data_IF_266866818077
#
_entry.id   IF_266866818077
#
_cell.length_a   1.000
_cell.length_b   1.000
_cell.length_c   1.000
_cell.angle_alpha   90.00
_cell.angle_beta   90.00
_cell.angle_gamma   90.00
#
_symmetry.space_group_name_H-M   'P 1'
#
loop_
_entity.id
_entity.type
_entity.pdbx_description
1 polymer ?
#
# COMPACT_ATOMS: atom_id res chain seq x y z
N UNK A 1 -38.07 -66.62 -29.16
CA UNK A 1 -38.94 -65.72 -29.60
C UNK A 1 -39.16 -64.14 -29.41
N UNK A 2 -39.31 -63.48 -30.53
CA UNK A 2 -39.75 -61.93 -31.16
C UNK A 2 -38.36 -61.16 -30.94
N UNK A 3 -38.28 -60.73 -32.00
CA UNK A 3 -38.81 -60.11 -33.30
C UNK A 3 -38.96 -58.71 -32.80
N UNK A 4 -38.31 -57.45 -33.43
CA UNK A 4 -38.07 -55.96 -33.82
C UNK A 4 -39.11 -55.90 -35.20
N UNK A 5 -39.28 -54.74 -35.43
CA UNK A 5 -39.01 -53.32 -35.14
C UNK A 5 -40.05 -52.31 -35.90
N UNK A 6 -39.63 -50.92 -35.61
CA UNK A 6 -40.14 -49.62 -36.18
C UNK A 6 -41.58 -49.14 -36.31
N UNK A 7 -41.66 -47.68 -36.01
CA UNK A 7 -42.10 -46.75 -36.62
C UNK A 7 -43.68 -46.48 -36.91
N UNK A 8 -43.89 -44.95 -36.66
CA UNK A 8 -43.64 -43.81 -36.89
C UNK A 8 -44.91 -42.19 -36.32
N UNK A 9 -43.93 -41.15 -36.94
CA UNK A 9 -44.72 -40.00 -37.15
C UNK A 9 -45.79 -39.25 -36.38
N UNK A 10 -45.54 -37.90 -35.22
CA UNK A 10 -45.65 -36.65 -35.74
C UNK A 10 -47.13 -36.02 -36.08
N UNK A 11 -47.36 -34.73 -35.39
CA UNK A 11 -48.13 -34.14 -36.00
C UNK A 11 -49.35 -33.76 -34.87
N UNK A 12 -50.00 -33.32 -33.96
CA UNK A 12 -50.63 -32.04 -33.93
C UNK A 12 -50.61 -30.71 -33.49
N UNK A 13 -50.61 -29.61 -34.11
CA UNK A 13 -50.43 -28.32 -33.65
C UNK A 13 -51.25 -28.01 -34.16
N UNK A 14 -51.77 -26.39 -33.46
CA UNK A 14 -52.81 -25.30 -33.69
C UNK A 14 -54.04 -25.69 -32.71
N UNK A 15 -54.57 -24.73 -32.14
CA UNK A 15 -55.68 -24.71 -31.53
C UNK A 15 -55.51 -24.04 -29.78
N UNK A 16 -55.74 -22.96 -29.84
CA UNK A 16 -55.95 -21.42 -29.83
C UNK A 16 -54.96 -20.58 -29.32
N UNK A 17 -54.89 -19.81 -30.38
CA UNK A 17 -54.57 -18.24 -29.99
C UNK A 17 -55.38 -17.04 -29.88
N UNK A 18 -55.43 -16.28 -29.15
CA UNK A 18 -55.72 -15.03 -28.97
C UNK A 18 -57.22 -14.40 -28.64
N UNK A 19 -58.00 -14.47 -27.69
CA UNK A 19 -58.85 -12.60 -27.11
C UNK A 19 -57.70 -11.81 -26.08
N UNK A 20 -58.03 -10.88 -26.81
CA UNK A 20 -57.59 -9.89 -26.21
C UNK A 20 -57.64 -8.80 -25.60
N UNK A 21 -56.74 -8.15 -24.44
CA UNK A 21 -56.47 -6.94 -24.31
C UNK A 21 -57.97 -6.39 -23.40
N UNK A 22 -57.31 -5.63 -21.90
CA UNK A 22 -57.15 -4.33 -21.81
C UNK A 22 -57.84 -4.03 -19.96
N UNK A 23 -56.77 -4.08 -18.96
CA UNK A 23 -56.69 -2.58 -18.27
C UNK A 23 -55.36 -2.80 -17.46
N UNK A 24 -54.64 -2.03 -17.39
CA UNK A 24 -53.49 -1.15 -16.96
C UNK A 24 -53.82 -1.02 -15.54
N UNK A 25 -52.76 -1.77 -14.44
CA UNK A 25 -52.50 -1.07 -13.35
C UNK A 25 -51.39 -1.37 -12.65
N UNK A 26 -49.79 -0.45 -12.73
CA UNK A 26 -48.73 -0.57 -11.60
C UNK A 26 -48.24 -1.45 -11.81
N UNK A 27 -47.13 -0.84 -12.72
CA UNK A 27 -45.46 -1.44 -11.74
C UNK A 27 -44.85 -1.76 -10.69
N UNK A 28 -44.30 -3.24 -10.81
CA UNK A 28 -43.14 -3.42 -10.14
C UNK A 28 -42.17 -4.37 -10.70
N UNK A 29 -40.70 -3.10 -11.01
CA UNK A 29 -39.61 -4.20 -11.76
C UNK A 29 -39.16 -4.66 -10.64
N UNK A 30 -37.74 -5.32 -11.10
CA UNK A 30 -36.83 -5.93 -10.27
C UNK A 30 -37.07 -6.59 -9.69
N UNK A 31 -36.58 -8.03 -10.10
CA UNK A 31 -35.59 -9.21 -9.55
C UNK A 31 -35.34 -10.02 -10.85
N UNK A 32 -34.11 -9.24 -11.17
CA UNK A 32 -32.97 -10.29 -11.84
C UNK A 32 -32.25 -10.08 -10.99
N UNK A 33 -31.72 -10.41 -10.35
CA UNK A 33 -30.27 -10.38 -9.53
C UNK A 33 -29.99 -12.44 -9.77
N UNK A 34 -29.69 -12.22 -10.88
CA UNK A 34 -28.90 -13.27 -11.15
C UNK A 34 -27.45 -13.15 -10.42
N UNK A 35 -27.47 -13.74 -9.40
CA UNK A 35 -25.94 -13.85 -8.69
C UNK A 35 -24.94 -14.49 -9.47
N UNK A 36 -23.88 -13.91 -9.71
CA UNK A 36 -22.79 -14.47 -10.55
C UNK A 36 -21.89 -15.31 -9.18
N UNK A 37 -22.15 -16.89 -9.46
CA UNK A 37 -21.67 -17.74 -8.53
C UNK A 37 -20.37 -17.87 -8.89
N UNK A 38 -19.05 -17.19 -8.38
CA UNK A 38 -17.54 -17.43 -8.56
C UNK A 38 -16.79 -16.12 -8.91
N UNK A 39 -17.31 -15.02 -8.72
CA UNK A 39 -16.27 -13.36 -8.78
C UNK A 39 -15.71 -13.78 -7.34
N UNK A 40 -14.78 -12.91 -6.91
CA UNK A 40 -14.11 -12.43 -6.31
C UNK A 40 -14.41 -11.06 -6.04
N UNK A 41 -15.55 -10.77 -5.05
CA UNK A 41 -16.34 -9.47 -5.21
C UNK A 41 -15.18 -8.58 -4.54
N UNK A 42 -14.57 -7.87 -5.08
CA UNK A 42 -13.77 -6.60 -4.58
C UNK A 42 -14.88 -5.47 -4.44
N UNK A 43 -15.06 -5.43 -3.01
CA UNK A 43 -15.90 -3.83 -2.30
C UNK A 43 -14.97 -3.34 -1.51
N UNK A 44 -14.04 -2.21 -2.38
CA UNK A 44 -13.48 -1.43 -1.49
C UNK A 44 -14.42 -0.54 -0.36
N UNK A 45 -15.47 -0.82 -0.29
CA UNK A 45 -16.25 0.23 0.22
C UNK A 45 -16.67 -0.84 1.95
N UNK A 46 -16.21 -2.26 2.01
CA UNK A 46 -16.50 -3.18 2.58
C UNK A 46 -14.92 -3.43 3.48
N UNK A 47 -14.14 -2.62 3.01
CA UNK A 47 -12.75 -2.29 3.52
C UNK A 47 -12.75 -2.03 4.80
N UNK A 48 -14.09 -1.29 5.46
CA UNK A 48 -13.97 -0.25 6.88
C UNK A 48 -15.64 -0.45 7.59
N UNK A 49 -15.77 -1.86 6.95
CA UNK A 49 -17.22 -2.26 7.64
C UNK A 49 -17.20 -2.86 9.30
N UNK A 50 -17.89 -2.39 9.79
CA UNK A 50 -17.55 -3.11 11.20
C UNK A 50 -18.12 -4.71 11.39
N UNK A 51 -18.75 -5.38 10.46
CA UNK A 51 -18.45 -7.00 9.91
C UNK A 51 -16.55 -7.10 9.73
N UNK A 52 -16.48 -6.31 8.49
CA UNK A 52 -15.07 -6.50 8.43
C UNK A 52 -14.05 -6.76 10.09
N UNK A 53 -14.05 -5.15 10.36
CA UNK A 53 -13.36 -5.41 11.74
C UNK A 53 -13.14 -6.16 12.55
N UNK A 54 -14.68 -6.56 12.71
CA UNK A 54 -14.83 -7.50 13.59
C UNK A 54 -14.50 -9.27 13.38
N UNK A 55 -13.93 -9.41 12.03
CA UNK A 55 -13.25 -10.57 11.59
C UNK A 55 -11.91 -10.43 11.73
N UNK A 56 -11.34 -9.03 11.28
CA UNK A 56 -10.08 -8.87 11.52
C UNK A 56 -9.55 -9.00 12.93
N UNK A 57 -10.18 -8.57 14.10
CA UNK A 57 -9.58 -8.32 15.46
C UNK A 57 -10.10 -9.67 16.03
N UNK A 58 -10.87 -10.83 15.62
CA UNK A 58 -11.06 -12.46 15.68
C UNK A 58 -9.53 -12.86 15.31
N UNK A 59 -9.34 -12.38 13.73
CA UNK A 59 -7.66 -13.68 13.34
C UNK A 59 -6.73 -13.27 14.46
N UNK A 60 -6.82 -11.81 14.57
CA UNK A 60 -5.65 -11.42 15.33
C UNK A 60 -5.61 -11.78 16.88
N UNK A 61 -6.53 -12.08 17.50
CA UNK A 61 -7.03 -12.48 18.98
C UNK A 61 -6.91 -14.37 18.61
N UNK A 62 -7.24 -14.70 17.47
CA UNK A 62 -6.98 -16.35 17.19
C UNK A 62 -5.30 -16.18 16.86
N UNK A 63 -4.93 -15.65 16.26
CA UNK A 63 -3.27 -16.09 16.01
C UNK A 63 -2.50 -15.55 17.69
N UNK A 64 -2.90 -14.98 18.20
CA UNK A 64 -2.02 -14.22 19.30
C UNK A 64 -2.26 -15.79 20.55
N UNK A 65 -3.38 -16.10 20.73
CA UNK A 65 -3.59 -17.57 21.57
C UNK A 65 -2.60 -18.44 20.61
N UNK A 66 -3.16 -18.66 19.91
CA UNK A 66 -2.26 -19.76 18.44
C UNK A 66 -0.89 -19.94 19.02
N UNK A 67 -0.13 -19.05 18.37
CA UNK A 67 1.57 -18.65 18.10
C UNK A 67 2.31 -17.76 19.68
N UNK A 68 1.05 -17.37 20.80
CA UNK A 68 1.63 -16.40 21.84
C UNK A 68 2.45 -15.05 21.52
N UNK A 69 1.75 -14.62 20.18
CA UNK A 69 2.23 -13.34 19.78
C UNK A 69 1.34 -11.84 20.33
N UNK A 70 1.98 -10.75 20.34
CA UNK A 70 1.40 -9.61 20.83
C UNK A 70 0.95 -8.98 19.47
N UNK A 71 0.16 -9.46 18.62
CA UNK A 71 -0.31 -8.19 17.85
C UNK A 71 -1.68 -7.34 18.13
N UNK A 72 -1.50 -5.98 17.91
CA UNK A 72 -2.20 -5.33 17.97
C UNK A 72 -3.27 -4.79 16.64
N UNK A 73 -4.45 -5.34 16.82
CA UNK A 73 -5.27 -4.84 15.70
C UNK A 73 -5.28 -3.57 15.05
N UNK A 74 -5.06 -2.85 13.92
CA UNK A 74 -5.01 -1.15 13.70
C UNK A 74 -6.31 -1.27 12.58
N UNK A 75 -6.49 -2.07 11.97
CA UNK A 75 -7.51 -1.38 11.09
C UNK A 75 -7.70 -2.61 9.89
N UNK A 76 -8.46 -2.74 9.17
CA UNK A 76 -8.53 -3.71 7.72
C UNK A 76 -7.54 -2.53 6.65
N UNK A 77 -7.20 -2.89 5.42
CA UNK A 77 -6.69 -2.43 4.19
C UNK A 77 -8.20 -2.85 3.21
N UNK A 78 -7.96 -4.37 2.99
CA UNK A 78 -8.73 -4.68 2.33
C UNK A 78 -9.42 -5.66 2.46
N UNK A 79 -10.32 -6.06 1.92
CA UNK A 79 -11.80 -7.51 2.74
C UNK A 79 -12.20 -8.08 0.84
N UNK A 80 -11.96 -8.81 1.06
CA UNK A 80 -12.34 -9.88 -0.60
C UNK A 80 -12.86 -11.23 0.51
N UNK A 81 -14.58 -10.71 -0.39
CA UNK A 81 -15.67 -12.41 -0.03
C UNK A 81 -15.24 -13.19 -1.24
N UNK A 82 -15.03 -14.43 -0.46
CA UNK A 82 -15.16 -15.87 -1.57
C UNK A 82 -16.28 -16.88 -0.85
N UNK A 83 -16.90 -17.08 -2.22
CA UNK A 83 -17.91 -18.07 -1.58
C UNK A 83 -17.38 -19.48 -1.39
N UNK A 84 -17.96 -19.95 -0.60
CA UNK A 84 -17.22 -21.69 -0.89
C UNK A 84 -18.44 -22.67 -0.79
N UNK A 85 -18.18 -23.55 0.53
CA UNK A 85 -18.50 -24.28 1.51
C UNK A 85 -18.97 -23.60 3.34
N UNK A 86 -19.55 -22.58 2.79
CA UNK A 86 -19.44 -21.38 3.62
C UNK A 86 -18.72 -19.83 2.73
N UNK A 87 -18.75 -18.79 3.75
CA UNK A 87 -18.05 -17.51 3.00
C UNK A 87 -16.15 -17.71 4.25
N UNK A 88 -15.78 -17.72 2.61
CA UNK A 88 -14.22 -16.95 3.14
C UNK A 88 -13.78 -15.84 2.75
N UNK A 89 -13.65 -15.20 4.10
CA UNK A 89 -13.04 -13.77 4.02
C UNK A 89 -11.86 -13.56 3.91
N UNK A 90 -11.40 -12.95 2.97
CA UNK A 90 -9.97 -12.64 2.74
C UNK A 90 -10.06 -11.44 3.04
N UNK A 91 -9.32 -11.22 4.17
CA UNK A 91 -8.97 -9.65 4.46
C UNK A 91 -7.03 -9.67 4.46
N UNK A 92 -6.85 -8.70 4.33
CA UNK A 92 -5.56 -7.41 4.52
C UNK A 92 -5.80 -6.60 5.42
N UNK A 93 -5.28 -6.94 6.63
CA UNK A 93 -5.54 -6.18 8.23
C UNK A 93 -3.89 -5.64 8.22
N UNK A 94 -4.15 -4.07 9.06
CA UNK A 94 -2.58 -3.80 9.55
C UNK A 94 -2.45 -4.15 11.27
N UNK A 95 -1.59 -4.80 11.97
CA UNK A 95 -1.41 -4.73 13.07
C UNK A 95 -0.29 -4.44 13.27
N UNK A 96 -0.04 -4.08 14.54
CA UNK A 96 1.61 -3.62 15.21
C UNK A 96 1.48 -4.29 16.38
N UNK A 97 2.89 -5.13 15.92
CA UNK A 97 4.06 -6.17 16.67
C UNK A 97 5.13 -5.57 16.97
N UNK A 98 5.47 -5.40 18.59
CA UNK A 98 6.07 -4.73 18.95
C UNK A 98 6.80 -2.89 18.83
N UNK A 99 5.92 -2.40 18.60
CA UNK A 99 5.66 -0.96 17.94
C UNK A 99 5.77 -0.86 16.76
N UNK A 100 6.00 -1.48 15.73
CA UNK A 100 5.86 -1.44 13.91
C UNK A 100 4.36 -1.89 13.66
N UNK A 101 3.62 -1.29 13.10
CA UNK A 101 3.04 -1.34 12.17
C UNK A 101 3.49 -2.63 10.54
N UNK A 102 2.42 -3.07 10.84
CA UNK A 102 2.87 -4.45 9.84
C UNK A 102 1.68 -4.73 8.99
N UNK A 103 1.70 -5.58 8.14
CA UNK A 103 0.22 -5.69 7.22
C UNK A 103 0.47 -7.89 7.03
N UNK A 104 -0.60 -8.29 7.50
CA UNK A 104 -1.20 -9.32 7.44
C UNK A 104 -2.09 -9.51 6.52
N UNK A 105 -2.21 -11.09 5.86
CA UNK A 105 -3.31 -11.56 5.07
C UNK A 105 -3.76 -12.80 6.09
N UNK A 106 -5.62 -12.18 6.39
CA UNK A 106 -6.36 -13.19 7.36
C UNK A 106 -7.32 -14.04 5.85
N UNK A 107 -7.50 -15.31 6.74
CA UNK A 107 -8.11 -15.61 5.88
C UNK A 107 -9.34 -16.68 7.09
N UNK A 108 -10.45 -15.59 6.96
CA UNK A 108 -11.64 -16.28 7.77
C UNK A 108 -12.68 -16.97 7.44
N UNK A 109 -12.70 -18.35 7.59
CA UNK A 109 -13.94 -19.13 7.13
C UNK A 109 -14.91 -19.14 8.06
N UNK A 110 -16.33 -18.53 7.48
CA UNK A 110 -17.27 -18.45 8.14
C UNK A 110 -18.37 -19.92 7.74
N UNK A 111 -19.14 -20.64 8.87
CA UNK A 111 -20.28 -21.05 7.91
C UNK A 111 -21.83 -20.62 9.05
N UNK A 112 -22.41 -19.91 8.44
CA UNK A 112 -23.80 -19.64 9.55
C UNK A 112 -24.29 -20.26 9.97
N UNK A 113 -24.67 -21.46 9.06
CA UNK A 113 -25.64 -22.53 9.04
C UNK A 113 -25.23 -23.78 10.19
N UNK A 114 -23.96 -23.20 10.80
CA UNK A 114 -23.04 -24.20 11.53
C UNK A 114 -22.37 -23.74 12.87
N UNK A 115 -23.36 -22.24 12.83
CA UNK A 115 -22.24 -21.45 13.68
C UNK A 115 -20.61 -20.95 14.19
N UNK A 116 -19.91 -21.62 13.10
CA UNK A 116 -18.88 -21.79 12.34
C UNK A 116 -17.91 -20.97 12.14
N UNK A 117 -16.51 -20.49 13.42
CA UNK A 117 -15.70 -19.39 12.25
C UNK A 117 -14.51 -19.96 12.82
N UNK A 118 -13.58 -19.86 11.86
CA UNK A 118 -12.32 -20.19 12.30
C UNK A 118 -11.20 -19.38 11.05
N UNK A 119 -10.05 -19.03 11.61
CA UNK A 119 -8.95 -18.85 11.23
C UNK A 119 -8.24 -19.94 10.43
N UNK A 120 -8.23 -19.89 9.08
CA UNK A 120 -7.59 -20.74 8.17
C UNK A 120 -6.06 -20.60 7.72
N UNK A 121 -5.87 -19.25 7.94
CA UNK A 121 -4.70 -18.61 7.51
C UNK A 121 -4.63 -17.33 7.75
N UNK A 122 -3.17 -17.13 8.55
CA UNK A 122 -2.89 -15.56 8.95
C UNK A 122 -0.99 -15.53 8.22
N UNK A 123 -0.76 -14.90 7.26
CA UNK A 123 0.08 -14.64 6.74
C UNK A 123 1.14 -13.63 7.11
N UNK A 124 2.19 -12.97 7.47
CA UNK A 124 2.94 -11.71 7.27
C UNK A 124 2.92 -11.63 6.00
N UNK A 125 2.20 -10.79 5.39
CA UNK A 125 2.19 -9.68 3.91
C UNK A 125 3.76 -9.21 3.67
N UNK A 126 4.04 -8.25 4.79
CA UNK A 126 5.40 -7.15 4.66
C UNK A 126 5.23 -6.20 6.08
N UNK A 127 5.70 -5.38 6.12
CA UNK A 127 5.64 -4.25 6.70
C UNK A 127 4.43 -4.00 6.57
N UNK A 128 4.13 -2.82 6.69
CA UNK A 128 2.74 -2.16 6.20
C UNK A 128 3.45 -1.26 5.20
N UNK A 129 3.16 -1.03 3.90
CA UNK A 129 3.59 0.07 3.09
C UNK A 129 3.58 1.57 3.35
N UNK A 130 4.41 1.29 4.55
CA UNK A 130 5.64 2.63 4.22
C UNK A 130 6.16 2.50 2.88
N UNK A 131 5.86 2.99 2.02
CA UNK A 131 6.67 3.14 0.69
C UNK A 131 8.53 3.04 1.05
N UNK A 132 8.85 1.67 0.69
CA UNK A 132 10.43 1.30 0.69
C UNK A 132 10.71 0.61 -0.47
N UNK A 133 12.08 1.65 -0.93
CA UNK A 133 12.51 0.97 -1.87
C UNK A 133 13.00 -0.72 -2.29
N UNK A 134 12.53 -1.29 -2.18
CA UNK A 134 13.21 -2.64 -2.60
C UNK A 134 12.85 -3.39 -3.29
N UNK A 135 11.84 -3.01 -4.08
CA UNK A 135 11.03 -3.74 -5.18
C UNK A 135 12.08 -3.68 -6.77
N UNK A 136 13.59 -3.02 -6.24
CA UNK A 136 14.58 -2.87 -7.46
C UNK A 136 15.76 -3.79 -7.29
N UNK A 137 16.17 -4.89 -6.33
CA UNK A 137 17.02 -5.90 -6.17
C UNK A 137 18.18 -5.33 -5.84
N UNK A 138 18.17 -4.93 -4.98
CA UNK A 138 19.43 -4.29 -3.90
C UNK A 138 20.01 -5.63 -2.72
N UNK A 139 20.88 -6.15 -3.31
CA UNK A 139 21.45 -7.23 -2.47
C UNK A 139 22.51 -6.09 -1.28
N UNK A 140 22.05 -6.58 0.09
CA UNK A 140 23.01 -6.56 0.88
C UNK A 140 23.23 -5.27 1.87
N UNK A 141 22.94 -5.72 3.69
CA UNK A 141 23.84 -5.01 4.78
C UNK A 141 23.13 -4.26 5.29
N UNK A 142 23.10 -4.69 6.57
CA UNK A 142 22.10 -4.52 7.20
C UNK A 142 23.05 -2.82 7.75
N UNK A 143 21.87 -1.76 8.18
CA UNK A 143 21.76 -0.34 8.31
C UNK A 143 20.58 0.03 8.44
N UNK A 144 19.87 -0.01 9.77
CA UNK A 144 19.07 0.93 10.02
C UNK A 144 17.41 1.16 9.47
N UNK A 145 16.26 1.08 9.58
CA UNK A 145 15.23 1.36 8.58
C UNK A 145 15.20 3.05 8.61
N UNK A 146 15.00 3.53 8.03
CA UNK A 146 14.92 4.95 8.26
C UNK A 146 15.38 5.73 6.92
N UNK A 147 16.52 6.06 6.34
CA UNK A 147 16.88 6.57 5.50
C UNK A 147 17.50 5.20 3.99
N UNK A 148 16.83 5.99 3.18
CA UNK A 148 17.20 6.07 1.88
C UNK A 148 18.25 6.47 1.08
N UNK A 149 18.83 5.59 -0.01
CA UNK A 149 19.47 6.72 -0.61
C UNK A 149 19.04 7.34 -2.34
N UNK A 150 18.97 8.43 -2.71
CA UNK A 150 17.84 8.53 -3.50
C UNK A 150 19.15 9.23 -4.61
N UNK A 151 18.64 9.04 -5.83
CA UNK A 151 19.31 9.37 -7.00
C UNK A 151 19.73 11.09 -7.22
N UNK A 152 20.98 11.39 -7.21
CA UNK A 152 21.58 12.66 -7.03
C UNK A 152 20.79 13.52 -8.83
N UNK A 153 20.04 12.76 -9.50
CA UNK A 153 19.86 13.53 -10.76
C UNK A 153 18.21 13.40 -10.81
N UNK A 154 17.75 13.12 -9.35
CA UNK A 154 16.05 13.58 -9.15
C UNK A 154 16.00 14.84 -9.13
N UNK A 155 15.00 15.38 -9.48
CA UNK A 155 14.26 16.65 -9.66
C UNK A 155 14.49 17.30 -8.08
N UNK A 156 14.01 16.30 -7.69
CA UNK A 156 13.06 16.77 -6.26
C UNK A 156 14.39 17.22 -5.15
N UNK A 157 16.04 16.32 -5.38
CA UNK A 157 17.31 16.46 -4.54
C UNK A 157 17.64 17.63 -4.60
N UNK A 158 17.49 17.71 -6.70
CA UNK A 158 18.21 18.94 -7.28
C UNK A 158 17.65 20.32 -6.16
N UNK A 159 16.45 20.63 -6.70
CA UNK A 159 15.49 21.34 -6.07
C UNK A 159 15.60 21.77 -4.32
N UNK A 160 15.64 20.76 -3.59
CA UNK A 160 16.05 20.77 -2.36
C UNK A 160 17.57 21.54 -2.19
N UNK A 161 18.57 20.62 -3.19
CA UNK A 161 20.24 21.17 -2.86
C UNK A 161 20.09 22.81 -3.24
N UNK A 162 19.16 23.75 -4.27
CA UNK A 162 19.76 24.56 -4.57
C UNK A 162 18.86 25.21 -3.45
N UNK A 163 17.49 25.21 -2.66
CA UNK A 163 16.82 25.05 -1.47
C UNK A 163 18.13 25.92 -1.07
N UNK A 164 18.68 24.73 -0.49
CA UNK A 164 19.79 24.28 0.62
C UNK A 164 21.04 25.80 0.32
N UNK A 165 21.40 25.75 -0.65
CA UNK A 165 22.49 26.47 -0.99
C UNK A 165 21.88 27.86 -1.06
N UNK A 166 20.58 28.61 -1.22
CA UNK A 166 20.21 29.58 -1.01
C UNK A 166 19.72 29.97 0.67
N UNK A 167 19.50 29.23 1.05
CA UNK A 167 19.02 29.02 2.52
C UNK A 167 20.51 29.47 3.44
N UNK A 168 21.80 28.44 2.72
CA UNK A 168 22.72 28.44 3.39
C UNK A 168 23.76 30.15 3.10
N UNK A 169 23.23 30.61 1.92
CA UNK A 169 23.96 31.89 1.34
C UNK A 169 23.18 32.96 2.14
N UNK A 170 21.92 33.08 2.47
CA UNK A 170 21.02 34.26 3.44
C UNK A 170 21.56 34.08 5.19
N UNK A 171 21.94 32.56 6.05
CA UNK A 171 22.29 32.63 6.85
C UNK A 171 23.70 33.13 6.97
N UNK A 172 24.52 33.12 6.22
CA UNK A 172 25.75 33.08 6.00
C UNK A 172 26.24 34.59 5.68
N UNK A 173 26.95 35.43 6.56
CA UNK A 173 27.78 36.68 5.90
C UNK A 173 28.60 36.69 5.09
N UNK A 174 28.84 35.44 3.98
CA UNK A 174 29.80 35.17 3.23
C UNK A 174 29.94 36.63 2.00
N UNK A 175 30.61 37.23 1.65
CA UNK A 175 30.76 38.17 0.71
C UNK A 175 31.15 37.34 -0.87
N UNK A 176 31.60 36.23 -0.88
CA UNK A 176 31.41 35.35 -1.92
C UNK A 176 30.08 34.34 -1.71
N UNK A 177 29.28 34.78 -3.08
CA UNK A 177 28.34 33.34 -3.66
C UNK A 177 28.43 31.83 -3.59
N UNK A 178 27.90 30.99 -2.54
CA UNK A 178 28.02 30.05 -2.68
C UNK A 178 27.43 29.50 -3.97
N UNK A 179 28.34 29.22 -4.71
CA UNK A 179 28.26 27.91 -6.37
C UNK A 179 28.17 26.10 -5.66
N UNK A 180 26.94 25.74 -6.25
CA UNK A 180 26.67 24.20 -6.45
C UNK A 180 27.67 23.83 -7.27
N UNK A 181 28.84 22.86 -6.81
CA UNK A 181 29.38 22.55 -8.25
C UNK A 181 28.75 20.91 -8.07
N UNK A 182 28.80 19.94 -7.22
CA UNK A 182 28.27 19.02 -7.54
C UNK A 182 27.46 18.11 -6.29
N UNK A 183 26.77 17.05 -6.31
CA UNK A 183 25.58 16.34 -5.38
C UNK A 183 26.50 15.16 -5.33
N UNK A 184 27.10 14.90 -4.17
CA UNK A 184 28.44 13.97 -3.86
C UNK A 184 27.19 12.50 -3.34
N UNK A 185 26.08 12.38 -3.24
CA UNK A 185 24.95 11.73 -2.11
C UNK A 185 23.93 12.11 -1.72
N UNK A 186 22.75 11.79 -2.05
CA UNK A 186 21.46 12.28 -0.85
C UNK A 186 20.86 10.95 -0.48
N UNK A 187 19.99 11.16 0.77
CA UNK A 187 19.50 10.34 1.64
C UNK A 187 18.09 11.24 1.75
N UNK A 188 17.24 9.96 2.17
CA UNK A 188 16.20 10.43 1.92
C UNK A 188 15.30 10.03 3.04
N UNK A 189 14.48 10.29 4.34
CA UNK A 189 13.58 9.93 5.04
C UNK A 189 12.47 10.33 5.19
N UNK A 190 11.35 9.24 5.23
CA UNK A 190 9.55 9.77 4.97
C UNK A 190 9.65 9.46 6.22
N UNK A 191 8.97 11.14 6.94
CA UNK A 191 8.52 11.05 8.31
C UNK A 191 6.90 11.19 7.99
N UNK A 192 5.87 11.18 9.08
CA UNK A 192 4.80 11.33 8.97
C UNK A 192 3.95 12.50 8.04
N UNK A 193 4.55 13.47 8.25
CA UNK A 193 4.15 14.67 7.97
C UNK A 193 4.99 15.63 6.90
N UNK A 194 6.41 14.98 6.82
CA UNK A 194 7.14 15.67 6.38
C UNK A 194 8.48 14.50 5.74
N UNK A 195 9.32 15.08 4.65
CA UNK A 195 10.30 14.21 4.13
C UNK A 195 11.71 14.95 4.70
N UNK A 196 12.57 14.29 5.24
CA UNK A 196 13.84 14.43 5.89
C UNK A 196 14.59 14.18 4.20
N UNK A 197 15.69 15.18 4.22
CA UNK A 197 16.50 14.79 3.08
C UNK A 197 18.20 15.64 3.46
N UNK A 198 18.73 14.16 3.40
CA UNK A 198 20.05 14.20 3.92
C UNK A 198 21.22 14.25 2.53
N UNK A 199 21.48 15.97 2.18
CA UNK A 199 22.25 15.91 0.99
C UNK A 199 23.67 16.04 1.28
N UNK A 200 24.60 15.71 0.71
CA UNK A 200 26.04 15.69 0.31
C UNK A 200 26.30 16.59 -0.91
N UNK A 201 26.78 17.73 -0.52
CA UNK A 201 27.31 18.90 -2.08
C UNK A 201 28.37 19.32 -1.78
N UNK A 202 29.39 19.75 -3.08
CA UNK A 202 30.41 20.24 -3.18
C UNK A 202 30.01 22.18 -3.52
N UNK A 203 30.36 22.95 -2.55
CA UNK A 203 30.05 24.13 -2.71
C UNK A 203 31.49 25.17 -2.81
N UNK A 204 31.39 25.55 -3.63
CA UNK A 204 32.57 26.49 -4.56
C UNK A 204 32.07 28.23 -3.54
N UNK A 205 33.24 28.35 -2.69
CA UNK A 205 33.07 29.99 -2.32
C UNK A 205 34.34 30.64 -2.55
N UNK A 206 34.37 31.62 -3.59
CA UNK A 206 35.31 32.66 -4.51
C UNK A 206 36.37 31.33 -4.89
N UNK A 207 37.62 31.06 -4.25
CA UNK A 207 38.47 30.00 -4.86
C UNK A 207 38.84 28.98 -4.35
N UNK A 208 37.24 29.02 -3.09
CA UNK A 208 37.99 27.82 -2.08
C UNK A 208 36.70 26.55 -2.56
N UNK A 209 37.09 25.23 -2.22
CA UNK A 209 36.20 24.20 -2.99
C UNK A 209 35.77 23.36 -1.03
N UNK A 210 34.24 23.46 -0.99
CA UNK A 210 33.82 22.84 0.08
C UNK A 210 33.38 21.79 0.55
N UNK A 211 33.27 20.64 0.94
CA UNK A 211 32.00 19.61 0.72
C UNK A 211 31.05 19.81 2.38
N UNK A 212 29.82 20.01 1.82
CA UNK A 212 29.01 20.45 3.29
C UNK A 212 27.88 19.54 3.20
N UNK A 213 27.41 19.10 4.11
CA UNK A 213 26.20 18.13 4.57
C UNK A 213 25.41 19.13 4.70
N UNK A 214 24.08 18.81 4.34
CA UNK A 214 22.86 19.65 4.19
C UNK A 214 21.54 18.81 5.01
N UNK A 215 20.70 19.17 5.87
CA UNK A 215 19.49 18.47 6.13
C UNK A 215 18.33 19.80 6.05
N UNK A 216 17.35 19.69 4.83
CA UNK A 216 16.77 19.37 4.28
C UNK A 216 15.10 18.95 4.33
N UNK A 217 14.16 19.98 5.00
CA UNK A 217 12.92 19.00 5.58
C UNK A 217 11.69 19.38 4.51
N UNK A 218 11.15 19.00 3.74
CA UNK A 218 10.19 18.92 2.72
C UNK A 218 8.73 18.72 3.35
N UNK A 219 7.92 19.76 3.39
CA UNK A 219 6.51 19.65 4.09
C UNK A 219 5.67 18.54 3.31
N UNK A 220 4.72 18.19 3.47
CA UNK A 220 3.48 17.39 2.42
C UNK A 220 3.11 18.98 1.61
N UNK A 221 2.85 20.39 1.60
CA UNK A 221 2.62 21.15 1.19
C UNK A 221 3.79 21.98 0.11
N UNK A 222 5.10 21.13 -0.08
CA UNK A 222 6.34 21.71 -0.83
C UNK A 222 7.19 21.89 -0.52
N UNK A 223 6.76 22.81 0.85
CA UNK A 223 7.96 23.94 1.14
C UNK A 223 9.07 22.79 2.11
N UNK A 224 10.33 23.41 1.10
CA UNK A 224 11.57 23.32 1.81
C UNK A 224 11.82 24.05 2.80
N UNK A 225 12.56 23.56 3.85
CA UNK A 225 13.21 23.77 5.28
C UNK A 225 14.64 23.77 5.46
N UNK A 226 15.75 23.98 5.41
CA UNK A 226 16.63 23.90 5.63
C UNK A 226 17.14 23.76 7.15
N UNK A 227 17.00 22.71 8.09
CA UNK A 227 17.07 22.73 9.81
C UNK A 227 18.83 23.13 9.75
N UNK A 228 19.66 22.14 9.60
CA UNK A 228 21.54 21.53 9.43
C UNK A 228 21.78 21.91 8.82
N UNK A 229 23.34 21.96 8.52
CA UNK A 229 24.37 21.90 7.84
C UNK A 229 25.83 22.20 8.43
N UNK A 230 26.41 21.36 8.18
CA UNK A 230 27.66 21.13 8.49
C UNK A 230 28.63 20.83 7.54
N UNK A 231 29.61 21.81 7.54
CA UNK A 231 31.19 20.95 6.68
C UNK A 231 31.28 19.72 6.98
N UNK A 232 31.50 18.78 5.48
CA UNK A 232 31.68 17.24 5.91
C UNK A 232 33.19 17.36 5.80
N UNK A 233 33.94 17.01 6.35
CA UNK A 233 35.34 16.95 7.07
C UNK A 233 36.00 16.33 5.60
N UNK A 234 37.17 17.28 6.06
CA UNK A 234 38.17 16.96 4.78
C UNK A 234 38.99 15.53 4.76
N UNK A 235 38.72 14.87 4.33
CA UNK A 235 39.65 13.00 4.05
C UNK A 235 40.85 14.17 3.14
N UNK A 236 41.35 15.14 3.98
CA UNK A 236 42.95 15.04 3.66
C UNK A 236 43.53 13.58 3.16
N UNK A 237 43.52 13.05 2.33
CA UNK A 237 44.53 12.13 1.77
C UNK A 237 45.43 13.33 0.29
N UNK A 238 45.99 13.86 0.63
CA UNK A 238 47.08 14.14 -0.18
C UNK A 238 48.24 13.91 0.76
N UNK A 239 48.77 12.89 0.22
CA UNK A 239 49.92 12.45 0.27
C UNK A 239 50.43 10.64 0.33
N UNK A 240 50.49 9.83 -0.86
CA UNK A 240 51.96 9.30 -0.90
C UNK A 240 52.03 9.17 -2.62
#
# INVERSE_FOLDING_TARGET
MRVAPTRPAAAAALLLLLLLVSTTLATRAASAMAGVLGGVKENPAAANSAESDGFGRFAVDEHNKRQNALLEFVRVVEAKEQVVAGTLHHLTLEAIEAGKKKVYEAKVWVKPWLDFKELQDFVHKGDAATFTTADLGAKKGGHEAGWCEVPVEDPVVKDAAHHAVKSIQERSNSLFPYELLEIVGAKAQVVEDFAKFDILMKLKRGSKEEKIKAEVHKSLEGAFVLNQHQPAEHDESSSK
#
